data_IF_386574092327
#
_entry.id   IF_386574092327
#
_cell.length_a   1.000
_cell.length_b   1.000
_cell.length_c   1.000
_cell.angle_alpha   90.00
_cell.angle_beta   90.00
_cell.angle_gamma   90.00
#
_symmetry.space_group_name_H-M   'P 1'
#
loop_
_entity.id
_entity.type
_entity.pdbx_description
1 polymer ?
#
# COMPACT_ATOMS: atom_id res chain seq x y z
N UNK A 1 17.62 -13.89 -11.02
CA UNK A 1 16.92 -13.15 -11.04
C UNK A 1 15.48 -13.51 -11.96
N UNK A 2 14.29 -13.47 -10.92
CA UNK A 2 12.74 -13.73 -11.55
C UNK A 2 12.05 -12.65 -12.24
N UNK A 3 11.56 -12.80 -13.78
CA UNK A 3 11.22 -11.64 -14.40
C UNK A 3 10.13 -11.40 -14.22
N UNK A 4 9.40 -10.28 -14.11
CA UNK A 4 8.21 -9.56 -13.98
C UNK A 4 7.32 -10.05 -15.24
N UNK A 5 5.98 -9.60 -14.25
CA UNK A 5 4.71 -10.16 -15.49
C UNK A 5 5.22 -8.88 -16.93
N UNK A 6 5.65 -8.59 -17.07
CA UNK A 6 6.25 -6.97 -17.79
C UNK A 6 7.04 -7.27 -18.86
N UNK A 7 8.05 -8.18 -18.15
CA UNK A 7 9.17 -8.54 -18.84
C UNK A 7 8.63 -10.18 -19.48
N UNK A 8 8.19 -11.01 -19.11
CA UNK A 8 7.14 -12.02 -19.15
C UNK A 8 6.45 -11.72 -20.42
N UNK A 9 6.05 -10.56 -21.08
CA UNK A 9 4.83 -9.78 -22.06
C UNK A 9 3.31 -10.00 -21.93
N UNK A 10 2.95 -9.83 -20.66
CA UNK A 10 1.85 -9.49 -20.01
C UNK A 10 2.42 -8.06 -18.70
N UNK A 11 2.44 -6.81 -19.81
CA UNK A 11 3.06 -5.43 -19.23
C UNK A 11 1.78 -4.79 -18.67
N UNK A 12 0.72 -5.17 -18.69
CA UNK A 12 -0.86 -4.72 -17.65
C UNK A 12 -1.03 -5.54 -16.98
N UNK A 13 0.06 -6.65 -16.76
CA UNK A 13 -0.60 -7.14 -15.55
C UNK A 13 -0.02 -6.93 -14.22
N UNK A 14 0.21 -5.55 -13.43
CA UNK A 14 0.61 -5.91 -12.85
C UNK A 14 -0.36 -5.53 -11.14
N UNK A 15 0.44 -6.75 -10.48
CA UNK A 15 -0.71 -7.03 -9.16
C UNK A 15 0.33 -7.03 -7.87
N UNK A 16 0.28 -5.79 -7.22
CA UNK A 16 1.46 -5.57 -5.95
C UNK A 16 0.54 -5.34 -5.07
N UNK A 17 0.58 -6.23 -3.80
CA UNK A 17 0.31 -6.11 -2.41
C UNK A 17 0.68 -4.63 -1.63
N UNK A 18 0.05 -4.03 -0.78
CA UNK A 18 0.50 -3.01 0.11
C UNK A 18 -0.69 -2.88 1.36
N UNK A 19 0.06 -2.27 2.05
CA UNK A 19 0.12 -2.68 3.68
C UNK A 19 -0.19 -1.07 3.51
N UNK A 20 -0.92 -0.42 4.56
CA UNK A 20 -1.14 0.46 5.20
C UNK A 20 -2.05 0.73 6.52
N UNK A 21 -1.67 1.50 7.54
CA UNK A 21 -2.45 2.75 8.59
C UNK A 21 -3.27 3.16 8.18
N UNK A 22 -4.35 2.78 9.18
CA UNK A 22 -5.82 3.53 8.77
C UNK A 22 -6.32 3.82 10.67
N UNK A 23 -7.25 5.22 10.29
CA UNK A 23 -7.65 5.47 11.92
C UNK A 23 -9.17 5.93 11.31
N UNK A 24 -10.05 5.87 12.64
CA UNK A 24 -11.38 6.05 12.39
C UNK A 24 -11.71 7.48 11.86
N UNK A 25 -12.89 7.64 10.94
CA UNK A 25 -13.47 9.05 10.60
C UNK A 25 -13.35 9.74 11.67
N UNK A 26 -13.14 10.69 11.34
CA UNK A 26 -13.25 11.80 12.55
C UNK A 26 -12.05 12.44 13.54
N UNK A 27 -11.36 11.21 13.37
CA UNK A 27 -9.96 11.20 14.24
C UNK A 27 -9.50 12.30 14.15
N UNK A 28 -8.75 12.95 15.54
CA UNK A 28 -8.12 14.47 15.77
C UNK A 28 -6.97 14.64 15.17
N UNK A 29 -6.59 15.80 14.02
CA UNK A 29 -5.88 16.28 13.22
C UNK A 29 -4.07 15.71 14.46
N UNK A 30 -4.31 16.68 15.23
CA UNK A 30 -2.97 15.92 16.35
C UNK A 30 -2.53 15.00 16.25
N UNK A 31 -3.97 13.81 16.79
CA UNK A 31 -3.65 12.49 16.53
C UNK A 31 -2.85 11.88 15.22
N UNK A 32 -3.89 12.16 14.41
CA UNK A 32 -3.28 11.67 12.71
C UNK A 32 -1.60 11.94 12.96
N UNK A 33 -1.53 13.14 12.95
CA UNK A 33 0.22 13.14 12.78
C UNK A 33 1.16 12.84 13.57
N UNK A 34 0.57 12.34 15.18
CA UNK A 34 1.30 11.57 15.96
C UNK A 34 1.65 10.52 15.66
N UNK A 35 0.73 9.28 15.01
CA UNK A 35 0.60 8.24 14.75
C UNK A 35 1.53 8.05 13.20
N UNK A 36 1.14 9.13 12.40
CA UNK A 36 2.03 9.23 11.19
C UNK A 36 3.55 9.24 11.47
N UNK A 37 3.88 10.29 12.30
CA UNK A 37 5.13 10.70 12.47
C UNK A 37 6.13 9.53 13.37
N UNK A 38 5.12 8.54 14.06
CA UNK A 38 5.51 6.96 15.08
C UNK A 38 5.68 6.11 13.90
N UNK A 39 4.74 5.91 13.20
CA UNK A 39 5.09 5.10 11.95
C UNK A 39 6.24 5.29 11.00
N UNK A 40 6.48 6.43 10.42
CA UNK A 40 7.31 6.83 9.95
C UNK A 40 8.52 6.83 10.58
N UNK A 41 8.63 7.08 11.64
CA UNK A 41 10.42 7.03 12.49
C UNK A 41 10.25 5.07 12.39
N UNK A 42 9.02 4.71 13.13
CA UNK A 42 9.66 2.93 13.08
C UNK A 42 10.43 2.40 11.83
N UNK A 43 9.22 2.42 10.54
CA UNK A 43 9.76 2.45 9.35
C UNK A 43 11.55 2.77 8.76
N UNK A 44 11.81 4.03 9.76
CA UNK A 44 12.78 4.57 9.35
C UNK A 44 14.44 3.75 10.28
N UNK A 45 13.81 3.01 10.66
CA UNK A 45 14.77 2.19 12.00
C UNK A 45 15.44 1.02 11.17
N UNK A 46 16.76 0.74 10.51
CA UNK A 46 17.18 -0.15 9.90
C UNK A 46 16.85 -1.66 10.48
N UNK A 47 16.80 -2.21 11.73
CA UNK A 47 16.34 -2.92 11.70
C UNK A 47 15.05 -3.63 11.20
N UNK A 48 13.92 -2.54 11.05
CA UNK A 48 12.30 -2.92 10.74
C UNK A 48 12.58 -2.98 9.17
N UNK A 49 13.39 -1.77 8.33
CA UNK A 49 13.96 -1.67 7.15
C UNK A 49 14.04 -3.56 6.69
N UNK A 50 15.19 -4.03 7.01
CA UNK A 50 15.84 -5.09 7.05
C UNK A 50 14.73 -5.97 7.15
N UNK A 51 13.76 -6.29 7.92
CA UNK A 51 13.14 -7.22 8.39
C UNK A 51 11.96 -7.47 7.22
N UNK A 52 11.53 -6.23 6.69
CA UNK A 52 10.66 -5.47 5.62
C UNK A 52 11.14 -6.54 4.32
N UNK A 53 12.68 -5.84 3.87
CA UNK A 53 13.22 -5.95 3.14
C UNK A 53 13.37 -7.62 2.71
N UNK A 54 13.81 -8.24 3.76
CA UNK A 54 13.45 -9.75 3.66
C UNK A 54 12.65 -10.74 3.53
N UNK A 55 11.30 -10.05 3.83
CA UNK A 55 9.90 -10.70 3.46
C UNK A 55 9.34 -9.92 2.25
N UNK A 56 10.47 -9.22 0.94
CA UNK A 56 10.21 -8.38 0.17
C UNK A 56 9.46 -7.71 0.16
N UNK A 57 9.04 -6.92 1.01
CA UNK A 57 8.25 -5.44 1.14
C UNK A 57 9.53 -4.32 1.02
N UNK A 58 8.99 -3.17 0.40
CA UNK A 58 9.50 -1.82 -0.47
C UNK A 58 8.70 -0.35 1.13
N UNK A 59 9.70 -0.61 1.78
CA UNK A 59 9.35 1.00 2.44
C UNK A 59 8.80 2.02 2.03
N UNK A 60 8.01 2.60 1.93
CA UNK A 60 7.55 4.09 1.46
C UNK A 60 7.20 4.75 2.29
N UNK A 61 6.47 5.21 3.52
CA UNK A 61 6.45 5.89 4.89
C UNK A 61 6.18 7.00 4.37
N UNK A 62 5.09 7.69 2.89
CA UNK A 62 4.69 8.45 2.69
C UNK A 62 3.48 9.69 3.66
N UNK A 63 3.24 10.34 3.01
CA UNK A 63 2.25 11.77 4.04
C UNK A 63 1.09 10.94 3.47
N UNK A 64 0.20 11.58 4.52
CA UNK A 64 -1.61 10.97 4.90
C UNK A 64 -2.15 11.38 3.36
N UNK A 65 -1.72 12.11 3.05
CA UNK A 65 -2.53 12.91 1.48
C UNK A 65 -2.08 11.93 0.43
N UNK A 66 -0.41 11.45 0.51
CA UNK A 66 -0.42 10.62 -0.69
C UNK A 66 -1.25 9.25 -0.75
N UNK A 67 -1.34 9.03 0.78
CA UNK A 67 -1.85 7.32 1.31
C UNK A 67 -3.22 7.73 0.65
N UNK A 68 -4.08 9.17 1.18
CA UNK A 68 -5.60 9.17 0.47
C UNK A 68 -5.80 9.33 -0.76
N UNK A 69 -4.78 9.86 -1.62
CA UNK A 69 -4.55 9.39 -2.79
C UNK A 69 -3.99 8.03 -3.82
N UNK A 70 -3.20 7.29 -2.84
CA UNK A 70 -3.54 5.84 -3.60
C UNK A 70 -4.12 4.90 -3.09
N UNK A 71 -5.36 5.12 -2.25
CA UNK A 71 -6.70 4.39 -2.20
C UNK A 71 -7.74 4.45 -2.53
N UNK A 72 -7.82 6.16 -3.03
CA UNK A 72 -8.69 6.21 -4.05
C UNK A 72 -8.50 5.99 -5.37
N UNK A 73 -7.38 5.79 -5.75
CA UNK A 73 -6.97 5.50 -7.12
C UNK A 73 -7.40 3.56 -7.52
N UNK A 74 -6.45 3.04 -5.83
CA UNK A 74 -6.50 1.74 -6.02
C UNK A 74 -7.83 0.74 -5.81
N UNK A 75 -8.85 1.45 -5.32
CA UNK A 75 -10.28 1.05 -4.95
C UNK A 75 -11.15 1.00 -6.04
N UNK A 76 -11.13 1.70 -7.08
CA UNK A 76 -11.68 1.96 -8.31
C UNK A 76 -11.18 0.95 -9.74
N UNK A 77 -9.91 0.88 -9.15
CA UNK A 77 -9.32 -0.05 -10.17
C UNK A 77 -9.64 -1.42 -10.01
N UNK A 78 -9.60 -2.16 -8.65
CA UNK A 78 -9.54 -3.08 -7.73
C UNK A 78 -11.19 -3.94 -7.93
N UNK A 79 -12.06 -2.81 -7.74
CA UNK A 79 -13.31 -2.88 -8.45
C UNK A 79 -14.14 -3.01 -9.53
N UNK A 80 -13.17 -2.68 -10.75
CA UNK A 80 -13.77 -2.88 -11.68
C UNK A 80 -12.78 -4.28 -12.19
N UNK A 81 -11.25 -4.69 -11.55
CA UNK A 81 -11.06 -5.60 -12.33
C UNK A 81 -12.51 -6.76 -11.78
N UNK A 82 -12.67 -7.30 -10.75
CA UNK A 82 -13.41 -7.76 -9.28
C UNK A 82 -14.89 -7.95 -10.44
N UNK A 83 -15.42 -6.98 -10.79
CA UNK A 83 -16.73 -7.33 -12.00
C UNK A 83 -16.24 -7.77 -13.12
N UNK A 84 -15.27 -7.92 -13.83
CA UNK A 84 -14.58 -7.97 -15.01
C UNK A 84 -14.45 -9.97 -14.90
N UNK A 85 -13.59 -10.19 -13.66
CA UNK A 85 -13.72 -11.45 -13.22
C UNK A 85 -14.84 -12.02 -12.52
N UNK A 86 -15.92 -11.75 -12.63
CA UNK A 86 -17.40 -12.17 -12.14
C UNK A 86 -17.53 -12.44 -10.42
N UNK A 87 -16.33 -11.86 -10.12
CA UNK A 87 -16.27 -12.13 -8.22
C UNK A 87 -17.46 -11.28 -8.02
N UNK A 88 -18.20 -11.89 -7.02
CA UNK A 88 -19.35 -11.58 -6.15
C UNK A 88 -19.24 -11.80 -5.05
N UNK A 89 -19.54 -10.63 -4.38
CA UNK A 89 -19.58 -10.56 -2.63
C UNK A 89 -20.41 -12.00 -2.22
N UNK A 90 -19.74 -12.69 -0.83
CA UNK A 90 -20.46 -13.90 -0.37
C UNK A 90 -21.64 -13.51 -0.03
#
# INVERSE_FOLDING_TARGET
EVPTTAEAGFPTLVADNSYALFAPAGTPAPILRQLHDATVGALALPEVRDQLREQGAEVVGNSTAELATYVASEIPKWAALARQAGVKPL
#
